data_IF_146621063746
#
_entry.id   IF_146621063746
#
_cell.length_a   1.000
_cell.length_b   1.000
_cell.length_c   1.000
_cell.angle_alpha   90.00
_cell.angle_beta   90.00
_cell.angle_gamma   90.00
#
_symmetry.space_group_name_H-M   'P 1'
#
loop_
_entity.id
_entity.type
_entity.pdbx_description
1 polymer ?
#
# COMPACT_ATOMS: atom_id res chain seq x y z
N UNK A 1 -8.20 -32.56 -8.65
CA UNK A 1 -7.70 -32.25 -9.31
C UNK A 1 -6.96 -30.81 -9.19
N UNK A 2 -6.57 -30.52 -8.05
CA UNK A 2 -6.07 -29.18 -7.66
C UNK A 2 -4.50 -29.24 -7.47
N UNK A 3 -3.30 -30.49 -7.24
CA UNK A 3 -2.57 -30.49 -7.27
C UNK A 3 -1.68 -30.09 -8.05
N UNK A 4 -1.63 -30.70 -9.46
CA UNK A 4 -1.05 -30.75 -10.62
C UNK A 4 -0.88 -29.41 -10.85
N UNK A 5 -1.62 -28.57 -10.88
CA UNK A 5 -2.10 -27.17 -11.01
C UNK A 5 -0.98 -25.97 -10.54
N UNK A 6 -0.63 -26.49 -9.09
CA UNK A 6 0.03 -25.88 -8.42
C UNK A 6 1.45 -25.76 -8.25
N UNK A 7 1.82 -27.44 -8.43
CA UNK A 7 3.18 -27.66 -8.76
C UNK A 7 3.49 -27.18 -10.40
N UNK A 8 3.07 -27.40 -11.24
CA UNK A 8 3.12 -26.59 -12.34
C UNK A 8 3.55 -25.34 -12.24
N UNK A 9 2.82 -24.91 -11.62
CA UNK A 9 3.19 -22.96 -11.67
C UNK A 9 4.71 -22.69 -10.56
N UNK A 10 4.53 -23.41 -9.50
CA UNK A 10 5.56 -23.35 -8.80
C UNK A 10 7.08 -23.59 -9.99
N UNK A 11 6.76 -24.79 -10.71
CA UNK A 11 8.35 -24.83 -11.12
C UNK A 11 8.35 -24.40 -12.12
N UNK A 12 7.45 -23.43 -12.75
CA UNK A 12 7.83 -22.26 -13.88
C UNK A 12 8.12 -20.89 -13.09
N UNK A 13 7.49 -20.83 -11.96
CA UNK A 13 8.12 -19.60 -11.51
C UNK A 13 9.81 -19.76 -10.98
N UNK A 14 10.00 -21.22 -10.11
CA UNK A 14 11.49 -21.50 -9.70
C UNK A 14 12.34 -21.32 -11.63
N UNK A 15 11.75 -21.89 -12.54
CA UNK A 15 12.46 -21.63 -13.91
C UNK A 15 12.84 -20.04 -14.57
N UNK A 16 11.81 -19.23 -14.10
CA UNK A 16 11.88 -18.46 -14.24
C UNK A 16 13.08 -17.37 -13.83
N UNK A 17 12.94 -17.40 -12.27
CA UNK A 17 13.58 -16.73 -11.14
C UNK A 17 15.20 -17.08 -11.76
N UNK A 18 15.66 -18.29 -11.76
CA UNK A 18 16.76 -18.80 -12.16
C UNK A 18 17.58 -18.01 -13.51
N UNK A 19 16.48 -17.33 -14.21
CA UNK A 19 17.21 -16.53 -15.14
C UNK A 19 17.19 -15.12 -14.95
N UNK A 20 17.08 -14.75 -14.12
CA UNK A 20 16.75 -12.79 -14.02
C UNK A 20 18.42 -12.42 -13.11
N UNK A 21 18.47 -11.31 -13.65
CA UNK A 21 19.68 -10.52 -12.85
C UNK A 21 19.39 -10.27 -11.43
N UNK A 22 20.59 -10.21 -10.77
CA UNK A 22 20.61 -9.87 -9.61
C UNK A 22 19.25 -8.61 -9.07
N UNK A 23 19.29 -7.24 -9.57
CA UNK A 23 18.54 -6.49 -9.85
C UNK A 23 17.15 -6.81 -9.65
N UNK A 24 16.93 -7.86 -11.20
CA UNK A 24 15.17 -8.11 -11.00
C UNK A 24 15.36 -8.94 -10.29
N UNK A 25 15.80 -9.95 -9.37
CA UNK A 25 15.84 -10.64 -8.16
C UNK A 25 15.09 -10.16 -7.11
N UNK A 26 15.73 -8.81 -6.90
CA UNK A 26 15.59 -8.11 -5.72
C UNK A 26 14.07 -7.54 -5.66
N UNK A 27 13.50 -7.18 -6.89
CA UNK A 27 12.19 -7.09 -7.55
C UNK A 27 11.18 -7.94 -7.10
N UNK A 28 11.59 -8.95 -7.53
CA UNK A 28 10.68 -10.40 -7.01
C UNK A 28 10.36 -10.28 -5.77
N UNK A 29 11.70 -10.56 -5.35
CA UNK A 29 11.64 -10.75 -3.57
C UNK A 29 11.01 -9.94 -2.89
N UNK A 30 10.82 -8.06 -3.14
CA UNK A 30 10.20 -7.45 -2.93
C UNK A 30 8.62 -7.73 -2.98
N UNK A 31 8.12 -7.89 -4.48
CA UNK A 31 6.92 -8.26 -4.65
C UNK A 31 6.12 -9.44 -3.96
N UNK A 32 7.10 -10.64 -3.76
CA UNK A 32 6.69 -11.78 -3.01
C UNK A 32 6.35 -11.55 -1.32
N UNK A 33 7.47 -10.78 -1.19
CA UNK A 33 7.17 -10.07 0.56
C UNK A 33 5.99 -9.43 0.56
N UNK A 34 5.60 -8.59 -0.31
CA UNK A 34 4.29 -7.71 0.00
C UNK A 34 3.36 -9.04 -0.42
N UNK A 35 3.05 -10.17 -1.13
CA UNK A 35 1.94 -10.92 -1.72
C UNK A 35 1.57 -11.45 -0.20
N UNK A 36 3.43 -12.20 0.33
CA UNK A 36 2.77 -12.82 1.63
C UNK A 36 2.19 -11.89 2.98
N UNK A 37 2.70 -10.98 2.92
CA UNK A 37 1.96 -9.92 3.74
C UNK A 37 0.54 -9.34 3.92
N UNK A 38 0.07 -9.26 1.87
CA UNK A 38 -1.09 -9.53 1.79
C UNK A 38 -2.08 -10.63 2.22
N UNK A 39 -1.44 -11.59 1.95
CA UNK A 39 -2.50 -13.24 2.49
C UNK A 39 -2.95 -12.98 4.12
N UNK A 40 -1.67 -12.60 4.82
CA UNK A 40 -1.36 -12.68 6.16
C UNK A 40 -2.49 -11.50 6.67
N UNK A 41 -3.11 -10.48 5.96
CA UNK A 41 -4.02 -9.23 6.41
C UNK A 41 -5.67 -9.65 6.15
N UNK A 42 -5.77 -10.48 5.00
CA UNK A 42 -6.99 -11.33 4.40
C UNK A 42 -6.75 -12.50 5.28
N UNK A 43 -6.07 -13.15 5.82
CA UNK A 43 -5.75 -13.86 6.91
C UNK A 43 -6.60 -13.71 8.20
N UNK A 44 -6.10 -12.24 8.55
CA UNK A 44 -5.62 -12.08 9.98
C UNK A 44 -6.71 -10.32 10.36
N UNK A 45 -7.76 -9.93 9.37
CA UNK A 45 -7.97 -8.51 9.80
C UNK A 45 -9.63 -8.95 9.86
N UNK A 46 -9.95 -9.17 11.01
CA UNK A 46 -11.50 -8.55 11.62
C UNK A 46 -10.94 -7.14 11.41
N UNK A 47 -12.07 -6.54 10.91
CA UNK A 47 -11.96 -4.89 10.90
C UNK A 47 -11.85 -4.05 11.65
N UNK A 48 -10.90 -3.90 12.15
CA UNK A 48 -10.84 -2.95 13.40
C UNK A 48 -10.82 -1.62 12.83
N UNK A 49 -12.43 -1.60 13.53
CA UNK A 49 -12.98 0.01 13.32
C UNK A 49 -12.03 0.69 14.06
N UNK A 50 -11.56 1.48 13.17
CA UNK A 50 -10.30 2.65 13.04
C UNK A 50 -10.97 3.75 13.99
N UNK A 51 -11.34 3.90 15.52
CA UNK A 51 -11.79 4.52 15.74
C UNK A 51 -11.13 6.09 16.29
N UNK A 52 -11.70 7.19 15.16
CA UNK A 52 -11.09 8.47 14.96
C UNK A 52 -10.99 9.05 16.33
N UNK A 53 -11.41 8.78 17.24
CA UNK A 53 -11.16 9.26 18.74
C UNK A 53 -10.05 8.65 19.18
N UNK A 54 -9.42 7.68 19.33
CA UNK A 54 -8.16 6.85 19.30
C UNK A 54 -7.15 7.12 18.72
N UNK A 55 -7.35 7.75 17.78
CA UNK A 55 -5.66 8.33 16.52
C UNK A 55 -5.47 9.32 16.44
N UNK A 56 -3.96 9.34 17.38
CA UNK A 56 -3.12 10.64 17.67
C UNK A 56 -3.17 11.53 16.44
N UNK A 57 -2.91 11.01 15.52
CA UNK A 57 -2.81 11.94 14.44
C UNK A 57 -3.75 12.72 14.25
N UNK A 58 -5.27 11.79 14.10
CA UNK A 58 -6.61 12.86 13.68
C UNK A 58 -6.81 13.97 15.05
N UNK A 59 -6.58 13.26 16.32
CA UNK A 59 -6.55 14.24 17.15
C UNK A 59 -5.65 15.54 17.31
N UNK A 60 -4.43 15.45 17.44
CA UNK A 60 -3.32 16.27 17.25
C UNK A 60 -3.33 17.23 16.01
N UNK A 61 -3.18 16.49 14.83
CA UNK A 61 -2.42 17.21 13.61
C UNK A 61 -3.83 17.10 12.71
N UNK A 62 -4.74 16.61 12.57
CA UNK A 62 -6.16 16.93 11.79
C UNK A 62 -7.36 17.67 12.33
N UNK A 63 -7.89 17.69 13.63
CA UNK A 63 -8.65 18.34 14.39
C UNK A 63 -8.35 19.62 14.60
N UNK A 64 -7.03 19.93 15.24
CA UNK A 64 -6.30 21.54 15.33
C UNK A 64 -5.88 22.13 14.44
N UNK A 65 -6.10 21.82 13.05
CA UNK A 65 -5.43 22.92 11.36
C UNK A 65 -7.48 23.36 10.75
N UNK A 66 -8.08 23.58 12.05
CA UNK A 66 -9.38 24.16 11.05
C UNK A 66 -9.20 25.93 11.54
N UNK A 67 -8.13 25.99 11.30
CA UNK A 67 -8.11 27.74 10.99
C UNK A 67 -6.81 27.93 10.19
N UNK A 68 -6.21 27.13 9.60
CA UNK A 68 -5.65 27.75 8.64
C UNK A 68 -5.88 29.34 7.70
N UNK A 69 -5.63 30.56 7.98
CA UNK A 69 -6.00 31.68 7.08
C UNK A 69 -6.27 31.32 5.64
N UNK A 70 -5.64 30.48 5.18
CA UNK A 70 -5.58 30.15 3.36
C UNK A 70 -6.33 28.91 3.00
N UNK A 71 -6.94 28.55 3.55
CA UNK A 71 -7.93 27.39 3.46
C UNK A 71 -8.61 27.24 2.27
N UNK A 72 -9.38 29.09 2.38
CA UNK A 72 -10.19 29.63 1.35
C UNK A 72 -9.08 30.22 0.00
N UNK A 73 -8.15 30.28 0.54
CA UNK A 73 -7.59 30.82 -1.30
C UNK A 73 -6.14 29.75 -1.68
N UNK A 74 -6.52 28.40 -1.12
CA UNK A 74 -5.54 27.61 -1.39
C UNK A 74 -5.54 27.36 -3.25
N UNK A 75 -6.70 27.00 -3.92
CA UNK A 75 -7.20 26.84 -5.07
C UNK A 75 -6.05 28.78 -5.88
N UNK A 76 -6.18 29.81 -5.75
CA UNK A 76 -5.51 31.20 -5.63
C UNK A 76 -3.85 31.01 -5.74
N UNK A 77 -3.79 30.19 -4.70
CA UNK A 77 -1.93 30.13 -4.30
C UNK A 77 -1.80 28.89 -5.33
N UNK A 78 -2.36 28.14 -5.21
CA UNK A 78 -1.73 26.96 -6.17
C UNK A 78 -1.81 27.46 -8.11
N UNK A 79 -2.83 27.62 -8.39
CA UNK A 79 -3.18 28.11 -9.70
C UNK A 79 -3.22 29.50 -10.23
N UNK A 80 -3.27 30.59 -9.29
CA UNK A 80 -3.20 31.57 -9.41
C UNK A 80 -4.63 32.59 -9.93
N UNK A 81 -5.00 33.75 -10.03
CA UNK A 81 -6.66 34.22 -10.86
C UNK A 81 -6.03 33.82 -12.33
N UNK A 82 -7.64 33.32 -12.60
CA UNK A 82 -7.33 33.08 -13.89
C UNK A 82 -7.88 34.41 -14.68
N UNK A 83 -6.98 35.17 -15.26
CA UNK A 83 -7.16 36.25 -16.35
C UNK A 83 -8.62 35.93 -16.69
#
# INVERSE_FOLDING_TARGET
>A
MGKYKRQTLEDVVKAAVERLSEDKLAEVFDFVSYLLAKEKREEGEEEMELDPQKDPILKYYIGGVSVEPFAHKIDEILYGEED
#
